data_IF_494144638149
#
_entry.id   IF_494144638149
#
_cell.length_a   1.000
_cell.length_b   1.000
_cell.length_c   1.000
_cell.angle_alpha   90.00
_cell.angle_beta   90.00
_cell.angle_gamma   90.00
#
_symmetry.space_group_name_H-M   'P 1'
#
loop_
_entity.id
_entity.type
_entity.pdbx_description
1 polymer ?
#
# COMPACT_ATOMS: atom_id res chain seq x y z
N UNK A 1 25.44 -12.75 -16.98
CA UNK A 1 23.95 -11.72 -16.84
C UNK A 1 23.19 -11.70 -17.59
N UNK A 2 21.74 -11.98 -17.12
CA UNK A 2 20.45 -12.13 -18.52
C UNK A 2 20.22 -10.46 -17.92
N UNK A 3 19.38 -9.94 -19.12
CA UNK A 3 18.57 -8.50 -19.64
C UNK A 3 17.00 -9.31 -19.43
N UNK A 4 16.27 -8.70 -18.49
CA UNK A 4 15.10 -9.30 -18.22
C UNK A 4 13.90 -8.51 -18.15
N UNK A 5 12.43 -8.48 -18.86
CA UNK A 5 11.69 -7.95 -19.07
C UNK A 5 10.69 -8.46 -17.72
N UNK A 6 11.09 -7.56 -16.58
CA UNK A 6 9.94 -7.99 -15.70
C UNK A 6 9.27 -7.05 -15.48
N UNK A 7 8.09 -7.77 -15.17
CA UNK A 7 6.69 -7.64 -14.83
C UNK A 7 6.10 -7.24 -13.68
N UNK A 8 5.50 -6.30 -13.12
CA UNK A 8 4.84 -6.34 -11.78
C UNK A 8 3.40 -6.18 -12.07
N UNK A 9 2.63 -6.42 -11.29
CA UNK A 9 0.92 -6.34 -11.28
C UNK A 9 0.54 -6.19 -10.28
N UNK A 10 0.07 -5.27 -9.37
CA UNK A 10 0.16 -4.93 -7.73
C UNK A 10 0.91 -5.33 -7.19
N UNK A 11 2.19 -5.15 -7.69
CA UNK A 11 4.02 -4.98 -6.66
C UNK A 11 4.67 -3.67 -7.17
N UNK A 12 5.64 -3.03 -6.25
CA UNK A 12 6.68 -2.52 -6.16
C UNK A 12 8.06 -2.33 -6.77
N UNK A 13 8.89 -2.03 -7.30
CA UNK A 13 9.88 -2.10 -7.33
C UNK A 13 11.00 -1.73 -5.44
N UNK A 14 11.80 -2.44 -5.28
CA UNK A 14 11.98 -2.25 -4.41
C UNK A 14 13.50 -2.48 -4.27
N UNK A 15 14.48 -1.80 -4.90
CA UNK A 15 16.09 -2.41 -4.86
C UNK A 15 16.50 -1.95 -3.68
N UNK A 16 18.03 -2.82 -3.52
CA UNK A 16 18.59 -2.59 -1.72
C UNK A 16 19.22 -1.40 -1.67
N UNK A 17 20.22 -1.04 -0.76
CA UNK A 17 21.30 -0.22 -0.60
C UNK A 17 22.54 -0.24 -1.59
N UNK A 18 22.86 0.45 -1.87
CA UNK A 18 23.99 0.10 -2.74
C UNK A 18 23.62 0.22 -4.33
N UNK A 19 22.79 -0.35 -4.69
CA UNK A 19 21.72 0.87 -6.49
C UNK A 19 22.39 1.31 -7.48
N UNK A 20 22.85 1.58 -8.24
CA UNK A 20 23.41 2.18 -8.98
C UNK A 20 21.95 3.35 -9.72
N UNK A 21 20.86 2.37 -9.73
CA UNK A 21 19.75 2.87 -10.11
C UNK A 21 19.21 4.21 -9.44
N UNK A 22 19.70 3.89 -8.06
CA UNK A 22 19.07 4.80 -6.96
C UNK A 22 19.69 6.15 -6.87
N UNK A 23 18.84 7.44 -6.79
CA UNK A 23 19.14 8.57 -6.49
C UNK A 23 20.21 8.55 -5.25
N UNK A 24 21.43 9.24 -5.52
CA UNK A 24 22.52 9.27 -4.46
C UNK A 24 21.93 9.46 -2.76
N UNK A 25 20.99 10.53 -2.93
CA UNK A 25 19.68 10.61 -1.38
C UNK A 25 19.77 9.34 -0.74
N UNK A 26 19.56 8.41 -1.79
CA UNK A 26 18.92 7.34 -0.93
C UNK A 26 19.58 5.95 -1.54
N UNK A 27 20.74 5.79 -2.02
CA UNK A 27 21.42 4.92 -2.23
C UNK A 27 22.19 4.10 -0.99
N UNK A 28 22.58 4.73 -0.43
CA UNK A 28 23.07 3.92 1.36
C UNK A 28 21.51 3.22 2.07
N UNK A 29 20.62 3.77 1.72
CA UNK A 29 19.21 3.42 2.68
C UNK A 29 18.40 2.67 1.58
N UNK A 30 18.77 2.43 -0.06
CA UNK A 30 17.92 1.58 -0.16
C UNK A 30 16.23 2.28 -0.91
N UNK A 31 15.41 1.80 -1.65
CA UNK A 31 14.98 2.75 -2.75
C UNK A 31 13.69 2.58 -1.64
N UNK A 32 13.23 3.98 -1.57
CA UNK A 32 11.51 4.70 -0.89
C UNK A 32 10.78 3.65 -1.23
N UNK A 33 10.08 3.19 -0.77
CA UNK A 33 8.62 2.10 -1.29
C UNK A 33 7.74 2.36 -0.42
N UNK A 34 6.58 3.30 -1.48
CA UNK A 34 5.00 3.78 -0.87
C UNK A 34 3.82 2.39 -1.26
N UNK A 35 3.34 2.17 0.36
CA UNK A 35 2.12 1.55 0.41
C UNK A 35 1.00 1.99 0.41
N UNK A 36 0.48 2.79 -0.11
CA UNK A 36 -0.95 3.14 -0.01
C UNK A 36 -1.89 2.39 0.62
N UNK A 37 -2.23 2.66 2.11
CA UNK A 37 -3.69 2.51 2.80
C UNK A 37 -4.93 2.13 1.98
N UNK A 38 -5.85 2.28 2.54
CA UNK A 38 -7.80 2.03 2.12
C UNK A 38 -7.74 3.49 2.98
N UNK A 39 -9.32 3.96 2.85
CA UNK A 39 -9.59 5.50 3.13
C UNK A 39 -9.51 5.39 4.71
N UNK A 40 -9.35 4.06 5.72
CA UNK A 40 -9.61 4.30 6.68
C UNK A 40 -8.76 3.52 7.66
N UNK A 41 -6.85 3.73 7.21
CA UNK A 41 -6.25 2.44 7.32
C UNK A 41 -5.20 3.33 7.17
N UNK A 42 -3.75 3.02 7.75
CA UNK A 42 -2.57 3.65 7.93
C UNK A 42 -2.00 3.34 6.37
N UNK A 43 -0.89 3.99 5.92
CA UNK A 43 -0.16 4.08 4.66
C UNK A 43 1.13 3.44 5.22
N UNK A 44 1.86 3.21 4.63
CA UNK A 44 3.33 2.75 5.06
C UNK A 44 4.27 3.52 3.68
N UNK A 45 5.34 4.01 4.54
CA UNK A 45 7.08 3.98 3.79
C UNK A 45 7.64 2.81 4.51
N UNK A 46 8.40 2.24 3.23
CA UNK A 46 9.41 1.38 3.87
C UNK A 46 10.48 1.76 2.56
N UNK A 47 11.27 0.66 2.92
CA UNK A 47 12.85 0.57 2.00
C UNK A 47 13.05 -0.58 1.45
N UNK A 48 13.92 -0.69 -0.02
CA UNK A 48 14.06 -1.57 -0.46
C UNK A 48 14.93 -2.46 0.37
N UNK A 49 15.58 -4.09 -0.21
CA UNK A 49 16.64 -4.43 0.54
C UNK A 49 17.36 -5.56 -0.68
N UNK A 50 18.45 -6.25 -0.43
CA UNK A 50 19.35 -6.43 -1.13
C UNK A 50 18.97 -8.46 -1.32
N UNK A 51 18.11 -8.39 -0.35
CA UNK A 51 17.49 -9.63 -0.16
C UNK A 51 16.05 -9.74 -1.14
N UNK A 52 15.77 -8.12 -1.07
CA UNK A 52 14.53 -8.78 -2.57
C UNK A 52 14.46 -8.58 -4.23
N UNK A 53 15.86 -7.89 -4.15
CA UNK A 53 16.86 -8.12 -5.68
C UNK A 53 16.93 -9.66 -6.14
N UNK A 54 17.17 -10.23 -4.27
CA UNK A 54 17.95 -11.77 -4.37
C UNK A 54 16.60 -12.62 -5.08
N UNK A 55 15.20 -12.42 -4.30
CA UNK A 55 14.11 -13.34 -4.06
C UNK A 55 13.44 -12.98 -5.04
N UNK A 56 13.10 -11.90 -5.47
CA UNK A 56 11.96 -11.25 -5.72
C UNK A 56 12.50 -10.22 -7.04
N UNK A 57 13.35 -10.61 -8.00
CA UNK A 57 13.94 -9.32 -9.08
C UNK A 57 13.45 -7.89 -8.70
N UNK A 58 14.00 -7.64 -7.30
CA UNK A 58 14.03 -6.55 -6.21
C UNK A 58 12.19 -6.09 -6.40
N UNK A 59 11.74 -6.57 -5.72
CA UNK A 59 10.06 -6.23 -5.70
C UNK A 59 9.25 -6.64 -3.81
N UNK A 60 8.47 -5.91 -4.03
CA UNK A 60 7.87 -5.89 -2.82
C UNK A 60 6.05 -5.78 -2.72
N UNK A 61 5.53 -5.77 -2.14
CA UNK A 61 3.79 -5.62 -2.53
C UNK A 61 3.39 -4.40 -2.28
N UNK A 62 2.30 -3.92 -3.18
CA UNK A 62 2.05 -2.76 -3.88
C UNK A 62 0.78 -1.97 -2.37
N UNK A 63 0.06 -2.50 -1.61
CA UNK A 63 -1.00 -2.33 -1.14
C UNK A 63 -1.45 -3.66 -0.63
N UNK A 64 -2.30 -3.18 0.51
CA UNK A 64 -3.23 -4.50 1.00
C UNK A 64 -3.60 -5.54 0.03
N UNK A 65 -4.35 -5.33 -0.89
CA UNK A 65 -5.71 -5.96 -2.15
C UNK A 65 -6.54 -5.84 -1.58
N UNK A 66 -7.40 -6.24 -2.47
CA UNK A 66 -9.19 -6.39 -2.21
C UNK A 66 -9.12 -7.86 -2.06
N UNK A 67 -10.22 -8.17 -0.90
CA UNK A 67 -10.92 -9.49 -0.39
C UNK A 67 -12.10 -9.35 -0.67
N UNK A 68 -12.93 -8.47 -1.97
CA UNK A 68 -14.43 -8.48 -2.10
C UNK A 68 -14.44 -7.68 -3.54
N UNK A 69 -15.25 -8.16 -3.98
CA UNK A 69 -15.61 -7.64 -5.81
C UNK A 69 -16.37 -6.12 -5.17
N UNK A 70 -16.16 -5.08 -6.05
CA UNK A 70 -16.44 -3.60 -6.13
C UNK A 70 -18.03 -4.20 -6.19
N UNK A 71 -19.15 -4.72 -7.01
CA UNK A 71 -20.36 -5.30 -6.85
C UNK A 71 -20.80 -5.89 -5.49
N UNK A 72 -20.31 -6.68 -4.43
CA UNK A 72 -20.39 -7.34 -3.52
C UNK A 72 -19.97 -5.96 -2.38
N UNK A 73 -19.36 -5.26 -2.28
CA UNK A 73 -19.37 -3.95 -1.55
C UNK A 73 -20.45 -3.40 -1.72
N UNK A 74 -20.61 -2.66 -3.06
CA UNK A 74 -21.99 -1.99 -3.00
C UNK A 74 -23.49 -2.29 -2.21
N UNK A 75 -23.61 -4.07 -1.86
CA UNK A 75 -24.55 -4.59 -1.23
C UNK A 75 -24.70 -4.81 -0.64
N UNK A 76 -23.53 -4.34 0.64
CA UNK A 76 -23.21 -4.92 2.14
C UNK A 76 -22.70 -3.57 2.42
N UNK A 77 -22.29 -2.74 2.03
CA UNK A 77 -22.07 -1.82 3.06
C UNK A 77 -22.90 -0.41 2.66
N UNK A 78 -23.35 -0.17 4.27
CA UNK A 78 -23.91 1.17 4.52
C UNK A 78 -22.96 2.33 4.44
N UNK A 79 -22.73 3.06 3.40
CA UNK A 79 -22.18 4.57 3.31
C UNK A 79 -22.57 5.45 4.24
N UNK A 80 -23.65 5.86 5.01
CA UNK A 80 -23.79 6.73 5.85
C UNK A 80 -22.90 5.90 7.55
N UNK A 81 -23.48 4.65 7.43
CA UNK A 81 -22.37 4.03 8.50
C UNK A 81 -20.59 4.78 8.59
N UNK A 82 -20.76 3.96 7.45
CA UNK A 82 -18.77 4.31 7.27
C UNK A 82 -18.20 5.30 7.27
N UNK A 83 -19.04 6.34 6.87
CA UNK A 83 -18.55 8.28 6.86
C UNK A 83 -18.61 8.29 8.05
N UNK A 84 -20.20 7.67 9.11
CA UNK A 84 -19.82 7.99 11.00
C UNK A 84 -18.64 7.31 11.22
N UNK A 85 -18.09 5.91 10.84
CA UNK A 85 -16.85 5.45 11.39
C UNK A 85 -15.46 6.52 11.06
N UNK A 86 -15.55 6.99 9.86
CA UNK A 86 -14.23 7.44 9.72
C UNK A 86 -14.32 8.64 10.40
N UNK A 87 -15.36 9.46 10.33
CA UNK A 87 -15.56 10.85 11.05
C UNK A 87 -15.11 10.39 12.50
N UNK A 88 -15.91 9.33 12.98
CA UNK A 88 -15.18 8.66 14.83
C UNK A 88 -14.14 8.78 14.88
N UNK A 89 -12.86 7.97 13.63
CA UNK A 89 -11.57 7.81 13.88
C UNK A 89 -10.56 9.57 13.54
N UNK A 90 -11.46 10.47 13.09
CA UNK A 90 -10.86 11.63 12.52
C UNK A 90 -10.61 12.28 11.56
N UNK A 91 -10.87 11.24 10.51
CA UNK A 91 -11.15 10.82 8.69
C UNK A 91 -11.77 12.03 7.95
N UNK A 92 -11.60 13.05 7.60
CA UNK A 92 -12.16 13.22 6.88
C UNK A 92 -12.58 13.27 5.35
N UNK A 93 -13.75 12.85 4.33
CA UNK A 93 -14.16 12.17 3.44
C UNK A 93 -14.73 13.00 2.63
N UNK A 94 -14.04 13.17 1.22
CA UNK A 94 -14.65 14.24 0.12
C UNK A 94 -14.58 13.21 -1.20
N UNK A 95 -15.49 13.19 -1.96
CA UNK A 95 -15.76 12.38 -2.80
C UNK A 95 -16.58 12.50 -3.76
N UNK A 96 -16.40 12.56 -5.36
CA UNK A 96 -17.51 13.22 -6.17
C UNK A 96 -18.81 11.97 -6.17
N UNK A 97 -18.44 11.17 -5.44
CA UNK A 97 -20.17 10.87 -5.68
C UNK A 97 -19.84 9.12 -3.89
N UNK A 98 -21.55 8.78 -3.69
CA UNK A 98 -21.53 7.66 -2.39
C UNK A 98 -20.85 6.31 -3.08
N UNK A 99 -21.40 6.08 -4.33
CA UNK A 99 -20.30 4.67 -4.43
C UNK A 99 -19.02 4.47 -4.94
N UNK A 100 -18.34 5.65 -4.95
CA UNK A 100 -16.97 5.68 -4.97
C UNK A 100 -16.38 5.37 -3.46
N UNK A 101 -17.18 5.71 -2.11
CA UNK A 101 -16.80 5.73 -1.01
C UNK A 101 -17.07 4.60 -0.80
N UNK A 102 -17.95 3.38 -1.35
CA UNK A 102 -18.57 2.03 -0.64
C UNK A 102 -17.34 1.05 -1.52
N UNK A 103 -17.21 1.63 -2.87
CA UNK A 103 -16.52 0.58 -3.64
C UNK A 103 -14.91 0.56 -3.04
N UNK A 104 -14.80 1.19 -1.93
CA UNK A 104 -12.95 1.65 -1.35
C UNK A 104 -13.25 1.26 0.09
N UNK A 105 -14.22 1.21 0.00
CA UNK A 105 -14.28 0.74 1.93
C UNK A 105 -13.32 0.13 2.89
N UNK A 106 -12.43 0.48 3.87
CA UNK A 106 -11.68 -0.68 4.14
C UNK A 106 -12.01 -2.08 4.89
N UNK A 107 -13.23 -2.66 4.85
CA UNK A 107 -13.35 -3.32 4.89
C UNK A 107 -13.31 -5.01 3.99
N UNK A 108 -13.28 -3.66 2.56
CA UNK A 108 -12.85 -4.58 1.04
C UNK A 108 -11.31 -5.06 0.75
N UNK A 109 -10.64 -4.49 1.44
CA UNK A 109 -9.14 -4.65 1.49
C UNK A 109 -9.00 -5.32 2.82
N UNK A 110 -7.79 -6.29 2.16
CA UNK A 110 -6.97 -6.64 3.54
C UNK A 110 -6.10 -5.96 4.23
N UNK A 111 -6.05 -6.48 5.50
CA UNK A 111 -4.83 -5.51 6.43
C UNK A 111 -3.90 -5.00 5.94
N UNK A 112 -3.52 -3.53 5.52
CA UNK A 112 -2.35 -3.64 5.69
C UNK A 112 -0.96 -3.50 6.20
N UNK A 113 -1.42 -3.67 7.37
CA UNK A 113 -0.82 -3.95 8.62
C UNK A 113 0.21 -5.46 8.57
N UNK A 114 -0.83 -6.45 7.91
CA UNK A 114 -0.40 -7.91 8.15
C UNK A 114 0.48 -7.99 6.96
N UNK A 115 0.07 -7.39 5.49
CA UNK A 115 0.63 -7.58 4.05
C UNK A 115 2.25 -6.46 4.80
N UNK A 116 2.21 -5.37 4.94
CA UNK A 116 3.48 -5.08 5.30
C UNK A 116 4.11 -5.78 6.38
N UNK A 117 3.72 -6.22 7.44
CA UNK A 117 4.86 -7.06 8.32
C UNK A 117 4.98 -8.62 7.58
N UNK A 118 4.28 -8.89 6.92
CA UNK A 118 4.69 -10.10 5.49
C UNK A 118 6.28 -10.23 5.08
N UNK A 119 6.22 -8.96 4.16
CA UNK A 119 7.18 -8.69 3.61
C UNK A 119 8.75 -7.74 4.37
N UNK A 120 8.19 -7.34 5.48
CA UNK A 120 9.32 -7.17 6.16
C UNK A 120 10.12 -8.20 7.32
N UNK A 121 8.65 -9.09 7.48
CA UNK A 121 9.63 -10.67 8.27
C UNK A 121 10.27 -11.18 7.32
N UNK A 122 9.92 -11.30 5.86
CA UNK A 122 11.01 -12.02 4.69
C UNK A 122 11.83 -11.72 4.11
N UNK A 123 12.62 -9.97 4.99
CA UNK A 123 13.03 -8.79 4.62
C UNK A 123 12.99 -8.25 3.15
N UNK A 124 12.46 -8.46 2.42
CA UNK A 124 12.42 -7.89 1.30
C UNK A 124 11.86 -6.40 0.82
N UNK A 125 11.16 -5.58 2.71
CA UNK A 125 11.55 -4.31 2.44
C UNK A 125 11.54 -4.26 3.45
N UNK A 126 12.13 -2.94 4.50
CA UNK A 126 12.12 -2.51 5.87
C UNK A 126 11.26 -1.36 5.93
N UNK A 127 10.74 -1.36 7.10
CA UNK A 127 9.58 -0.31 7.46
C UNK A 127 10.29 0.89 7.73
N UNK A 128 9.83 1.81 7.32
CA UNK A 128 10.55 3.52 8.20
C UNK A 128 9.36 4.20 8.60
N UNK A 129 7.87 4.23 7.91
CA UNK A 129 7.14 5.10 8.87
C UNK A 129 5.73 4.35 8.40
N UNK A 130 5.02 4.36 9.25
CA UNK A 130 3.04 4.28 9.02
C UNK A 130 2.61 5.80 9.21
N UNK A 131 2.08 5.75 8.47
CA UNK A 131 1.14 7.41 8.29
C UNK A 131 -0.23 6.95 8.70
N UNK A 132 -0.77 7.63 9.33
CA UNK A 132 -2.30 8.26 9.79
C UNK A 132 -2.90 9.08 8.64
N UNK A 133 -4.45 8.54 7.71
CA UNK A 133 -5.27 9.16 7.27
C UNK A 133 -6.03 10.66 8.28
N UNK A 134 -5.85 11.64 7.25
CA UNK A 134 -6.94 13.04 8.44
C UNK A 134 -7.56 13.50 7.16
N UNK A 135 -7.15 13.06 6.05
CA UNK A 135 -8.41 13.21 4.91
C UNK A 135 -8.29 12.41 3.63
N UNK A 136 -9.18 12.10 2.68
CA UNK A 136 -8.99 11.54 2.02
C UNK A 136 -10.18 12.14 0.70
N UNK A 137 -9.20 12.50 -0.34
CA UNK A 137 -10.55 13.23 -1.46
C UNK A 137 -10.13 11.57 -2.37
N UNK A 138 -11.39 11.47 -2.93
CA UNK A 138 -11.59 9.93 -3.83
C UNK A 138 -12.62 10.81 -5.17
N UNK A 139 -11.68 10.90 -6.05
CA UNK A 139 -12.62 10.78 -7.59
C UNK A 139 -13.35 9.44 -7.91
#
# INVERSE_FOLDING_TARGET
EKILCIHRKGATRAFGPGNSELPLKYRDLGQPVIIPGDMGRASYLLVGTKQSEEETFASTCHGAGRVSSRSAALKTIDVNELLKELKEKGIEVRATGKKTIVEEAPSVYKNVDDVVDVVHKAGLSKKVAKLKPLCVVKG
#
